data_IF_996817565983
#
_entry.id   IF_996817565983
#
_cell.length_a   1.000
_cell.length_b   1.000
_cell.length_c   1.000
_cell.angle_alpha   90.00
_cell.angle_beta   90.00
_cell.angle_gamma   90.00
#
_symmetry.space_group_name_H-M   'P 1'
#
loop_
_entity.id
_entity.type
_entity.pdbx_description
1 polymer ?
#
# COMPACT_ATOMS: atom_id res chain seq x y z
N UNK A 1 -7.70 -13.38 -17.47
CA UNK A 1 -6.21 -13.47 -17.33
C UNK A 1 -6.25 -13.21 -15.55
N UNK A 2 -5.05 -13.91 -15.14
CA UNK A 2 -4.78 -13.77 -13.71
C UNK A 2 -4.54 -12.65 -13.28
N UNK A 3 -4.85 -11.52 -12.45
CA UNK A 3 -4.84 -10.72 -11.71
C UNK A 3 -3.49 -10.66 -10.24
N UNK A 4 -2.72 -9.48 -10.73
CA UNK A 4 -1.65 -9.49 -10.00
C UNK A 4 -1.82 -9.54 -8.59
N UNK A 5 -1.34 -10.01 -7.41
CA UNK A 5 -1.60 -9.34 -6.24
C UNK A 5 -0.71 -8.86 -5.54
N UNK A 6 -1.29 -7.57 -4.87
CA UNK A 6 -0.68 -6.56 -4.48
C UNK A 6 -0.73 -6.20 -2.85
N UNK A 7 0.09 -5.35 -2.31
CA UNK A 7 -0.22 -4.79 -0.81
C UNK A 7 0.44 -3.47 -1.46
N UNK A 8 0.25 -2.72 -1.42
CA UNK A 8 0.82 -0.88 -0.94
C UNK A 8 0.49 -0.40 0.12
N UNK A 9 2.19 -0.06 0.69
CA UNK A 9 2.21 0.76 1.56
C UNK A 9 1.76 2.02 1.77
N UNK A 10 1.57 2.67 2.87
CA UNK A 10 0.46 4.42 2.71
C UNK A 10 0.66 5.23 2.09
N UNK A 11 1.94 5.37 1.65
CA UNK A 11 2.73 6.96 1.01
C UNK A 11 2.63 6.17 -0.58
N UNK A 12 2.36 5.11 -0.97
CA UNK A 12 2.03 4.53 -2.11
C UNK A 12 0.32 4.77 -2.66
N UNK A 13 -0.44 4.44 -1.82
CA UNK A 13 -1.96 4.52 -1.64
C UNK A 13 -1.93 6.22 -1.77
N UNK A 14 -1.50 6.94 -0.84
CA UNK A 14 -1.33 9.01 -1.03
C UNK A 14 -0.87 9.29 -3.07
N UNK A 15 0.52 8.62 -2.69
CA UNK A 15 1.06 8.97 -3.88
C UNK A 15 -0.12 8.59 -5.56
N UNK A 16 -0.46 7.73 -5.11
CA UNK A 16 -1.67 6.82 -6.40
C UNK A 16 -3.18 7.91 -6.26
N UNK A 17 -3.61 8.43 -5.07
CA UNK A 17 -5.26 8.87 -5.03
C UNK A 17 -5.13 10.07 -4.24
N UNK A 18 -3.92 10.58 -3.92
CA UNK A 18 -3.73 12.19 -3.47
C UNK A 18 -3.05 13.23 -4.16
N UNK A 19 -1.66 12.57 -4.26
CA UNK A 19 -0.44 13.42 -4.55
C UNK A 19 -0.96 13.18 -6.58
N UNK A 20 -1.40 11.98 -6.76
CA UNK A 20 -1.38 11.59 -8.50
C UNK A 20 0.04 11.72 -8.42
N UNK A 21 1.08 11.06 -8.41
CA UNK A 21 2.41 11.05 -8.61
C UNK A 21 2.67 10.36 -9.96
N UNK A 22 3.21 10.59 -10.65
CA UNK A 22 3.54 10.26 -12.08
C UNK A 22 4.02 8.26 -11.69
N UNK A 23 5.08 8.44 -10.98
CA UNK A 23 4.95 7.11 -10.53
C UNK A 23 4.44 6.20 -10.48
N UNK A 24 3.14 6.86 -9.57
CA UNK A 24 1.70 5.96 -9.51
C UNK A 24 1.15 5.77 -10.63
N UNK A 25 1.25 6.28 -11.81
CA UNK A 25 -0.04 5.83 -12.69
C UNK A 25 0.19 4.97 -13.64
N UNK A 26 0.91 4.05 -13.32
CA UNK A 26 0.48 2.04 -13.94
C UNK A 26 -0.04 1.59 -12.97
N UNK A 27 -0.08 2.04 -11.65
CA UNK A 27 -1.05 1.40 -10.30
C UNK A 27 -2.25 1.73 -10.63
N UNK A 28 -2.50 3.05 -10.70
CA UNK A 28 -4.14 3.92 -11.16
C UNK A 28 -4.40 3.05 -12.36
N UNK A 29 -3.52 2.95 -13.50
CA UNK A 29 -4.00 2.40 -14.43
C UNK A 29 -4.87 0.75 -14.54
N UNK A 30 -4.31 -0.07 -13.98
CA UNK A 30 -3.93 -1.32 -13.44
C UNK A 30 -5.41 -1.28 -12.56
N UNK A 31 -5.39 -0.60 -11.38
CA UNK A 31 -6.13 -0.71 -11.12
C UNK A 31 -8.16 -0.30 -11.42
N UNK A 32 -7.51 0.89 -12.28
CA UNK A 32 -9.48 1.11 -13.09
C UNK A 32 -9.51 -0.40 -13.86
N UNK A 33 -8.13 -1.24 -15.22
CA UNK A 33 -8.32 -1.89 -15.65
C UNK A 33 -8.44 -3.85 -14.87
N UNK A 34 -8.74 -3.44 -13.55
CA UNK A 34 -9.10 -4.72 -12.73
C UNK A 34 -8.10 -5.75 -12.98
N UNK A 35 -6.78 -5.20 -13.39
CA UNK A 35 -5.80 -6.23 -13.39
C UNK A 35 -4.79 -6.57 -12.27
N UNK A 36 -5.10 -5.68 -10.96
CA UNK A 36 -4.43 -6.05 -9.81
C UNK A 36 -5.76 -6.53 -8.50
N UNK A 37 -4.89 -7.44 -7.94
CA UNK A 37 -6.23 -7.50 -6.55
C UNK A 37 -4.92 -7.28 -5.48
N UNK A 38 -5.61 -5.92 -4.84
CA UNK A 38 -4.92 -5.24 -4.15
C UNK A 38 -5.70 -5.79 -2.30
N UNK A 39 -4.76 -6.63 -1.95
CA UNK A 39 -4.58 -6.76 -0.40
C UNK A 39 -4.78 -5.64 0.77
N UNK A 40 -4.89 -5.98 1.66
CA UNK A 40 -5.06 -4.59 2.42
C UNK A 40 -5.62 -5.39 4.05
N UNK A 41 -5.32 -4.83 5.16
CA UNK A 41 -6.29 -5.29 6.10
C UNK A 41 -6.77 -4.28 6.62
N UNK A 42 -7.56 -4.43 8.30
CA UNK A 42 -8.04 -3.35 8.87
C UNK A 42 -7.62 -2.52 9.42
N UNK A 43 -5.92 -2.79 10.11
CA UNK A 43 -5.07 -2.24 10.60
C UNK A 43 -4.40 -1.07 9.68
N UNK A 44 -4.26 -2.06 8.15
CA UNK A 44 -3.74 -0.80 7.30
C UNK A 44 -4.77 -0.07 6.84
N UNK A 45 -6.04 0.27 6.73
CA UNK A 45 -6.99 1.60 6.67
C UNK A 45 -7.11 1.95 7.79
N UNK A 46 -7.56 1.56 9.23
CA UNK A 46 -6.49 2.55 10.24
C UNK A 46 -5.81 3.71 9.90
N UNK A 47 -4.44 2.61 9.31
CA UNK A 47 -3.39 3.90 9.26
C UNK A 47 -3.21 5.05 8.61
N UNK A 48 -4.48 4.60 7.34
CA UNK A 48 -4.80 5.76 6.31
C UNK A 48 -5.57 6.23 7.04
N UNK A 49 -6.73 6.42 7.70
CA UNK A 49 -7.45 7.18 7.98
C UNK A 49 -6.50 8.23 9.29
N UNK A 50 -5.76 7.82 9.88
CA UNK A 50 -4.85 8.38 10.84
C UNK A 50 -3.59 9.53 10.17
N UNK A 51 -3.17 8.43 8.98
CA UNK A 51 -2.57 9.60 8.47
C UNK A 51 -2.98 11.01 7.54
N UNK A 52 -4.34 10.73 7.24
CA UNK A 52 -5.31 11.49 6.35
C UNK A 52 -5.38 12.19 7.08
N UNK A 53 -5.22 12.42 8.35
CA UNK A 53 -6.03 13.78 9.38
C UNK A 53 -4.48 14.46 9.72
N UNK A 54 -3.31 13.92 9.54
CA UNK A 54 -1.97 14.33 9.81
C UNK A 54 -2.64 15.82 9.26
N UNK A 55 -1.69 17.03 10.16
CA UNK A 55 -1.50 18.81 9.27
C UNK A 55 -0.96 18.96 7.74
N UNK A 56 0.07 17.99 7.28
CA UNK A 56 0.48 18.26 6.49
C UNK A 56 -0.25 18.00 5.38
N UNK A 57 -1.30 16.60 5.71
CA UNK A 57 -1.69 15.63 4.85
C UNK A 57 -2.99 16.73 4.39
N UNK A 58 -3.80 16.68 5.76
CA UNK A 58 -4.92 17.39 5.70
C UNK A 58 -4.76 18.70 4.57
N UNK A 59 -4.10 19.40 4.93
CA UNK A 59 -3.65 20.50 3.86
C UNK A 59 -4.10 20.57 2.60
N UNK A 60 -3.14 19.47 2.30
CA UNK A 60 -3.29 18.60 1.04
C UNK A 60 -4.67 18.16 -0.03
N UNK A 61 -5.03 17.62 1.10
CA UNK A 61 -6.88 17.36 0.55
C UNK A 61 -7.13 18.51 0.20
N UNK A 62 -7.19 19.45 1.18
CA UNK A 62 -8.30 20.35 1.08
C UNK A 62 -7.80 21.26 -0.09
N UNK A 63 -6.44 21.53 -0.43
CA UNK A 63 -6.00 22.31 -1.70
C UNK A 63 -6.43 21.39 -3.06
N UNK A 64 -6.47 20.51 -2.68
CA UNK A 64 -7.54 19.60 -3.60
C UNK A 64 -8.46 19.52 -4.04
N UNK A 65 -8.94 19.96 -2.97
CA UNK A 65 -10.87 20.19 -2.87
C UNK A 65 -11.27 18.61 -2.40
N UNK A 66 -10.54 17.88 -2.02
CA UNK A 66 -11.03 16.28 -1.71
C UNK A 66 -10.99 16.56 0.28
N UNK A 67 -11.73 14.98 0.17
CA UNK A 67 -12.48 14.93 1.52
C UNK A 67 -11.80 13.87 2.14
N UNK A 68 -11.52 13.40 3.75
CA UNK A 68 -11.20 12.23 3.90
C UNK A 68 -12.04 11.24 3.63
N UNK A 69 -13.03 11.32 3.33
CA UNK A 69 -13.72 10.64 2.50
C UNK A 69 -13.78 10.06 1.48
N UNK A 70 -13.19 10.98 0.60
CA UNK A 70 -12.79 10.57 -1.08
C UNK A 70 -12.07 9.89 -0.82
N UNK A 71 -10.70 9.68 -0.49
CA UNK A 71 -9.85 8.88 -0.41
C UNK A 71 -9.75 7.58 0.10
N UNK A 72 -10.76 7.33 1.65
CA UNK A 72 -11.61 6.28 1.61
C UNK A 72 -12.56 5.59 1.06
N UNK A 73 -13.27 6.36 0.17
CA UNK A 73 -13.72 5.84 -1.05
C UNK A 73 -13.18 5.10 -2.09
N UNK A 74 -11.88 5.93 -2.18
CA UNK A 74 -11.15 5.31 -3.10
C UNK A 74 -10.09 3.44 -2.77
N UNK A 75 -10.00 3.77 -1.60
CA UNK A 75 -9.53 2.63 -0.94
C UNK A 75 -10.90 1.35 -1.03
N UNK A 76 -11.90 1.99 -0.66
CA UNK A 76 -12.83 1.00 -0.30
C UNK A 76 -13.03 0.62 -1.66
N UNK A 77 -12.76 1.14 -2.81
CA UNK A 77 -13.36 0.71 -4.52
C UNK A 77 -12.55 -0.08 -4.48
N UNK A 78 -11.25 -0.12 -4.31
CA UNK A 78 -10.07 -1.05 -5.12
C UNK A 78 -9.18 -2.09 -4.29
N UNK A 79 -9.28 -1.83 -3.10
CA UNK A 79 -8.58 -2.79 -2.30
C UNK A 79 -9.95 -3.92 -1.29
N UNK A 80 -9.26 -4.47 -1.33
CA UNK A 80 -10.18 -6.06 -0.99
C UNK A 80 -9.54 -6.49 0.92
N UNK A 81 -10.22 -6.12 1.45
CA UNK A 81 -10.21 -6.44 2.78
C UNK A 81 -9.80 -7.86 3.02
N UNK A 82 -8.69 -8.08 3.68
CA UNK A 82 -8.45 -9.47 4.23
C UNK A 82 -8.18 -9.80 5.67
N UNK A 83 -8.16 -10.63 6.12
CA UNK A 83 -7.22 -11.55 7.67
C UNK A 83 -6.17 -10.79 8.19
N UNK A 84 -5.97 -10.04 8.99
CA UNK A 84 -4.70 -9.91 9.39
C UNK A 84 -3.59 -11.10 9.60
N UNK A 85 -2.16 -11.18 8.57
CA UNK A 85 -1.72 -11.87 8.08
C UNK A 85 -0.67 -12.47 9.58
N UNK A 86 -0.15 -13.57 9.74
CA UNK A 86 0.94 -13.90 10.80
C UNK A 86 2.25 -13.03 10.50
N UNK A 87 2.89 -12.80 11.61
CA UNK A 87 4.01 -11.97 11.59
C UNK A 87 5.27 -13.06 10.28
N UNK A 88 5.83 -12.64 9.55
CA UNK A 88 6.79 -13.65 8.95
C UNK A 88 7.94 -13.76 9.34
N UNK A 89 8.93 -14.67 8.96
CA UNK A 89 9.98 -14.90 9.52
C UNK A 89 11.12 -13.62 9.89
N UNK A 90 10.64 -12.57 8.88
CA UNK A 90 11.79 -11.39 8.58
C UNK A 90 10.85 -10.03 9.36
N UNK A 91 11.65 -9.78 10.41
CA UNK A 91 11.46 -8.45 11.41
C UNK A 91 11.97 -7.22 10.38
N UNK A 92 11.04 -6.00 9.88
CA UNK A 92 10.79 -5.03 9.57
C UNK A 92 11.97 -4.06 10.83
N UNK A 93 12.40 -3.24 10.41
CA UNK A 93 13.51 -2.06 11.36
C UNK A 93 12.29 -1.03 11.94
N UNK A 94 11.35 -0.89 11.11
CA UNK A 94 9.83 -0.10 11.29
C UNK A 94 8.88 -1.21 11.79
N UNK A 95 8.29 -1.30 13.16
CA UNK A 95 7.62 -1.91 13.66
C UNK A 95 6.08 -1.72 12.70
N UNK A 96 5.81 -0.13 12.45
CA UNK A 96 4.79 -0.07 11.97
C UNK A 96 4.54 -0.50 11.10
N UNK A 97 5.59 -0.63 9.87
CA UNK A 97 5.27 -1.28 8.41
C UNK A 97 5.54 -3.18 8.50
N UNK A 98 5.41 -3.48 9.89
CA UNK A 98 5.77 -4.83 9.39
C UNK A 98 4.30 -5.78 8.86
N UNK A 99 3.47 -4.74 8.97
CA UNK A 99 2.10 -5.46 8.43
C UNK A 99 2.06 -5.42 6.92
N UNK A 100 2.85 -4.37 6.42
CA UNK A 100 2.45 -4.80 5.03
C UNK A 100 3.43 -6.33 4.30
N UNK A 101 4.98 -6.41 4.55
CA UNK A 101 6.00 -7.56 5.44
C UNK A 101 5.12 -8.65 5.35
N UNK A 102 4.61 -8.54 6.56
CA UNK A 102 3.58 -9.68 6.93
C UNK A 102 2.35 -10.55 5.74
N UNK A 103 1.66 -9.15 5.19
CA UNK A 103 0.29 -9.66 4.08
C UNK A 103 1.23 -9.87 2.84
N UNK A 104 2.44 -9.66 2.72
CA UNK A 104 2.78 -9.78 1.19
C UNK A 104 3.55 -11.17 0.84
N UNK A 105 4.27 -11.21 2.16
CA UNK A 105 5.14 -12.81 2.28
C UNK A 105 3.77 -13.90 2.31
N UNK A 106 2.60 -13.35 3.23
CA UNK A 106 1.46 -14.68 2.92
C UNK A 106 0.84 -14.76 2.28
N UNK A 107 0.24 -13.57 1.30
CA UNK A 107 0.01 -13.60 -0.18
C UNK A 107 0.72 -13.83 -1.43
N UNK A 108 2.30 -13.91 -1.33
CA UNK A 108 3.28 -14.32 -2.21
C UNK A 108 2.63 -12.74 -2.75
N UNK A 109 2.29 -11.45 -2.46
CA UNK A 109 2.32 -10.56 -3.43
C UNK A 109 3.36 -9.54 -3.49
N UNK A 110 3.18 -8.87 -4.48
CA UNK A 110 4.12 -7.48 -4.95
C UNK A 110 3.84 -6.26 -4.07
N UNK A 111 4.76 -6.08 -3.11
CA UNK A 111 4.69 -4.94 -2.39
C UNK A 111 5.59 -3.61 -3.32
N UNK A 112 4.58 -2.62 -2.77
CA UNK A 112 5.06 -1.39 -3.52
C UNK A 112 5.40 -0.53 -2.09
N UNK A 113 6.41 0.08 -2.39
CA UNK A 113 6.93 1.01 -0.89
C UNK A 113 8.10 1.80 -1.24
N UNK A 114 7.53 2.92 -0.66
CA UNK A 114 9.22 4.04 -0.65
C UNK A 114 9.80 4.56 0.59
N UNK A 115 9.17 3.16 1.77
CA UNK A 115 9.99 3.70 3.23
C UNK A 115 11.58 2.86 3.14
N UNK A 116 12.28 3.47 3.41
CA UNK A 116 13.66 2.62 3.50
C UNK A 116 13.77 1.44 4.71
N UNK A 117 12.85 1.51 4.92
CA UNK A 117 12.77 0.56 6.33
C UNK A 117 12.05 -1.01 5.62
N UNK A 118 11.17 -0.48 4.58
CA UNK A 118 10.87 -2.07 3.45
C UNK A 118 11.51 -2.42 2.49
N UNK A 119 12.01 -1.21 2.23
CA UNK A 119 13.45 -1.33 0.73
C UNK A 119 14.61 -1.86 1.28
N UNK A 120 15.15 -1.73 2.31
CA UNK A 120 16.39 -2.47 2.63
C UNK A 120 16.09 -3.95 2.98
N UNK A 121 14.60 -4.44 3.06
CA UNK A 121 14.73 -5.94 3.11
C UNK A 121 14.40 -6.75 1.62
N UNK A 122 14.57 -5.35 0.45
CA UNK A 122 13.98 -6.24 -0.75
C UNK A 122 15.07 -7.60 -0.80
N UNK A 123 16.30 -7.45 -0.67
CA UNK A 123 16.77 -8.68 -1.20
C UNK A 123 16.57 -10.08 -0.10
N UNK A 124 16.50 -9.23 1.20
CA UNK A 124 15.64 -11.03 1.83
C UNK A 124 14.17 -11.51 1.35
N UNK A 125 13.61 -10.60 1.13
CA UNK A 125 11.84 -10.90 0.52
C UNK A 125 12.72 -11.76 -0.76
N UNK A 126 12.76 -11.03 -1.80
CA UNK A 126 13.52 -12.42 -2.77
C UNK A 126 14.07 -13.56 -2.64
N UNK A 127 15.00 -13.84 -1.64
CA UNK A 127 15.13 -14.93 -1.59
C UNK A 127 13.70 -16.12 -1.18
N UNK A 128 12.97 -15.58 -0.43
CA UNK A 128 11.38 -15.66 -0.46
C UNK A 128 10.13 -15.90 -1.56
N UNK A 129 11.00 -15.44 -2.70
CA UNK A 129 9.91 -15.02 -3.89
C UNK A 129 9.23 -13.87 -3.74
N UNK A 130 9.53 -13.06 -2.80
CA UNK A 130 8.65 -11.70 -2.60
C UNK A 130 9.21 -10.96 -3.13
N UNK A 131 8.43 -9.87 -4.38
CA UNK A 131 9.40 -8.73 -4.77
C UNK A 131 8.89 -7.02 -3.33
N UNK A 132 10.20 -6.72 -3.62
CA UNK A 132 9.52 -5.20 -2.90
C UNK A 132 9.90 -4.11 -4.15
N UNK A 133 9.30 -3.22 -4.19
CA UNK A 133 9.52 -2.23 -5.27
C UNK A 133 9.35 -1.31 -4.97
N UNK A 134 9.78 -0.02 -5.26
CA UNK A 134 9.10 1.42 -5.24
C UNK A 134 8.25 1.86 -6.49
N UNK A 135 7.99 1.64 -7.09
CA UNK A 135 6.60 1.58 -8.62
C UNK A 135 6.46 0.17 -9.05
N UNK A 136 5.46 0.19 -9.61
CA UNK A 136 5.50 -0.67 -11.04
C UNK A 136 6.26 -0.58 -12.02
#
# INVERSE_FOLDING_TARGET
MPTQTIVLDTNIVLDAFLFYDPASEPVRQALAKQELDWLATQPMRDELVRVLAYPKIAVRLAFYKLTLKDLLAKFDQHARLVDIAPKASMTCSDADDQKFIDLAVQHRALLLSKDRDVISMKKRLLVQGIRAQIAM
#
